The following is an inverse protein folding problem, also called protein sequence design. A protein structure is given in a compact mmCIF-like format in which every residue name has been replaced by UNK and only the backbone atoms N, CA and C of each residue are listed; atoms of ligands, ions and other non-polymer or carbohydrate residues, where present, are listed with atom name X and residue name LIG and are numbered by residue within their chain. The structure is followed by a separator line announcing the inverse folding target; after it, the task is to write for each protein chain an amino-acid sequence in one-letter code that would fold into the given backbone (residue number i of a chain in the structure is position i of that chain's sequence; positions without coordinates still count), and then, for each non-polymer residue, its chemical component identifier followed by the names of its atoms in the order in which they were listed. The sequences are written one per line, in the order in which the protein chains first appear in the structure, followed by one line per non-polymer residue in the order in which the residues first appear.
data_IF_727315663993
#
_entry.id   IF_727315663993
#
_cell.length_a   1.000
_cell.length_b   1.000
_cell.length_c   1.000
_cell.angle_alpha   90.00
_cell.angle_beta   90.00
_cell.angle_gamma   90.00
#
_symmetry.space_group_name_H-M   'P 1'
#
loop_
_entity.id
_entity.type
_entity.pdbx_description
1 polymer ?
#
# COMPACT_ATOMS: atom_id res chain seq x y z
N UNK A 1 20.63 5.06 13.27
CA UNK A 1 19.20 5.57 12.27
C UNK A 1 17.55 5.03 12.70
N UNK A 2 16.61 5.85 13.24
CA UNK A 2 15.54 5.72 13.65
C UNK A 2 15.15 4.65 13.49
N UNK A 3 14.48 3.12 13.73
CA UNK A 3 13.93 2.10 13.38
C UNK A 3 12.85 2.02 14.03
N UNK A 4 12.11 2.87 14.24
CA UNK A 4 10.55 3.34 14.61
C UNK A 4 9.67 2.55 13.28
N UNK A 5 9.24 1.57 14.14
CA UNK A 5 8.50 0.14 13.22
C UNK A 5 7.91 1.10 12.97
N UNK A 6 7.18 1.05 11.23
CA UNK A 6 6.47 1.86 10.58
C UNK A 6 4.85 0.66 10.86
N UNK A 7 4.13 0.93 11.45
CA UNK A 7 2.90 0.12 11.99
C UNK A 7 1.69 0.47 10.53
N UNK A 8 1.03 -0.93 10.98
CA UNK A 8 -0.39 -0.30 9.93
C UNK A 8 -0.97 0.49 9.71
N UNK A 9 -1.67 1.45 11.68
CA UNK A 9 -1.99 2.32 11.83
C UNK A 9 -1.18 3.79 10.93
N UNK A 10 0.11 4.05 11.31
CA UNK A 10 0.59 5.21 10.54
C UNK A 10 0.67 4.99 9.28
N UNK A 11 1.05 3.62 8.68
CA UNK A 11 0.49 3.92 7.10
C UNK A 11 -0.94 3.59 6.75
N UNK A 12 -1.96 3.07 6.97
CA UNK A 12 -3.36 3.50 6.66
C UNK A 12 -3.71 5.17 6.80
N UNK A 13 -3.08 5.35 8.27
CA UNK A 13 -3.60 6.88 8.21
C UNK A 13 -3.34 7.76 7.22
N UNK A 14 -2.03 7.52 6.45
CA UNK A 14 -1.25 8.50 5.34
C UNK A 14 -2.11 7.88 4.31
N UNK A 15 -2.78 6.79 3.90
CA UNK A 15 -3.58 6.59 2.82
C UNK A 15 -4.89 6.96 3.09
N UNK A 16 -5.60 7.09 3.86
CA UNK A 16 -6.59 7.51 4.36
C UNK A 16 -6.87 9.22 4.30
N UNK A 17 -5.81 9.81 4.69
CA UNK A 17 -5.69 11.36 4.43
C UNK A 17 -5.28 11.50 2.92
N UNK A 18 -4.54 10.68 2.03
CA UNK A 18 -4.83 11.25 0.88
C UNK A 18 -5.84 11.03 0.16
N UNK A 19 -6.58 9.88 0.59
CA UNK A 19 -8.22 9.63 0.09
C UNK A 19 -8.77 11.06 0.66
N UNK A 20 -8.71 11.85 1.04
CA UNK A 20 -9.47 12.74 1.90
C UNK A 20 -10.22 12.68 3.26
N UNK A 21 -10.02 11.54 3.75
CA UNK A 21 -10.46 11.62 4.66
C UNK A 21 -9.96 12.08 6.36
N UNK A 22 -10.61 12.26 7.30
CA UNK A 22 -9.87 12.99 8.53
C UNK A 22 -9.60 11.81 9.47
N UNK A 23 -8.36 11.73 10.10
CA UNK A 23 -7.85 10.20 10.86
C UNK A 23 -8.04 11.00 12.24
N UNK A 24 -8.60 10.53 13.16
CA UNK A 24 -8.37 10.75 14.96
C UNK A 24 -7.35 9.79 15.36
N UNK A 25 -7.07 10.28 16.08
CA UNK A 25 -6.03 9.93 17.49
C UNK A 25 -6.78 8.18 17.38
N UNK A 26 -5.90 7.22 17.52
CA UNK A 26 -5.86 5.85 18.46
C UNK A 26 -6.82 6.19 19.24
N UNK A 27 -7.77 5.24 19.67
CA UNK A 27 -8.61 5.19 20.83
C UNK A 27 -9.12 3.70 20.87
N UNK A 28 -9.07 3.64 22.36
CA UNK A 28 -9.22 1.90 22.90
C UNK A 28 -9.19 1.53 21.60
N UNK A 29 -7.94 0.95 21.07
CA UNK A 29 -7.30 0.03 19.83
C UNK A 29 -7.60 0.53 18.02
N UNK A 30 -8.60 1.23 18.42
CA UNK A 30 -9.19 1.68 16.77
C UNK A 30 -8.94 2.69 16.51
N UNK A 31 -8.83 2.73 15.52
CA UNK A 31 -8.92 4.34 14.19
C UNK A 31 -10.09 4.48 14.52
N UNK A 32 -10.38 5.63 14.82
CA UNK A 32 -11.74 6.43 14.37
C UNK A 32 -11.28 7.65 13.14
N UNK A 33 -12.08 7.38 11.71
CA UNK A 33 -12.06 7.92 10.94
C UNK A 33 -13.40 8.66 10.42
N UNK A 34 -12.85 10.37 10.33
CA UNK A 34 -14.34 11.45 10.28
C UNK A 34 -14.52 11.66 8.52
N UNK A 35 -15.46 11.70 7.92
CA UNK A 35 -15.58 12.46 6.17
C UNK A 35 -16.63 13.33 6.50
N UNK A 36 -16.72 14.78 5.98
CA UNK A 36 -17.50 15.63 5.71
C UNK A 36 -17.69 16.22 7.68
N UNK A 37 -16.89 16.32 8.15
CA UNK A 37 -16.88 16.69 9.74
C UNK A 37 -17.97 15.80 10.21
N UNK A 38 -18.30 14.44 10.03
CA UNK A 38 -18.70 13.43 10.91
C UNK A 38 -18.14 12.13 11.03
N UNK A 39 -18.53 11.68 12.15
CA UNK A 39 -17.44 9.88 12.33
C UNK A 39 -18.72 9.20 11.37
N UNK A 40 -17.35 8.45 10.90
CA UNK A 40 -18.11 7.90 9.58
C UNK A 40 -17.68 6.33 10.25
N UNK A 41 -17.06 5.77 10.80
CA UNK A 41 -16.56 4.17 11.56
C UNK A 41 -15.13 4.56 12.25
N UNK A 42 -14.40 3.22 12.47
CA UNK A 42 -13.27 2.99 13.10
C UNK A 42 -12.91 1.97 12.38
N UNK A 43 -11.69 1.45 12.54
CA UNK A 43 -10.80 0.83 11.70
C UNK A 43 -9.85 0.35 12.93
N UNK A 44 -10.06 -1.47 12.95
CA UNK A 44 -9.44 -1.99 14.00
C UNK A 44 -8.09 -2.55 14.03
N UNK A 45 -7.12 -3.00 14.31
CA UNK A 45 -5.72 -3.44 14.26
C UNK A 45 -5.50 -4.96 13.18
N UNK A 46 -6.37 -5.46 12.81
CA UNK A 46 -7.20 -6.59 12.18
C UNK A 46 -7.32 -6.08 10.67
N UNK A 47 -7.92 -4.75 10.53
CA UNK A 47 -8.31 -4.39 9.55
C UNK A 47 -9.93 -3.90 9.46
N UNK A 48 -10.23 -4.98 10.37
CA UNK A 48 -12.06 -4.58 10.38
C UNK A 48 -12.52 -3.04 10.58
N UNK A 49 -13.84 -3.10 10.32
CA UNK A 49 -14.43 -1.78 10.37
C UNK A 49 -15.60 -1.52 11.10
N UNK A 50 -15.77 -0.98 11.98
CA UNK A 50 -17.04 -0.77 12.82
C UNK A 50 -17.69 0.53 12.46
N UNK A 51 -19.29 0.74 12.83
CA UNK A 51 -19.78 2.13 12.49
C UNK A 51 -21.03 1.74 13.29
N UNK A 52 -21.61 2.92 13.88
CA UNK A 52 -22.98 2.84 14.29
C UNK A 52 -24.15 2.23 13.34
N UNK A 53 -25.09 1.70 13.62
CA UNK A 53 -26.51 1.10 12.57
C UNK A 53 -27.10 1.88 12.82
N UNK A 54 -27.14 3.28 13.77
CA UNK A 54 -28.04 4.18 13.24
C UNK A 54 -27.64 4.62 11.84
N UNK A 55 -26.01 5.22 11.31
CA UNK A 55 -25.54 5.70 10.31
C UNK A 55 -25.73 4.87 9.10
N UNK A 56 -26.74 4.14 9.17
CA UNK A 56 -27.15 2.92 8.01
C UNK A 56 -27.74 3.56 6.46
N UNK A 57 -28.65 4.74 7.04
CA UNK A 57 -29.50 6.05 6.02
C UNK A 57 -28.76 6.38 4.97
N UNK A 58 -27.66 7.02 5.25
CA UNK A 58 -27.01 7.45 4.24
C UNK A 58 -26.46 7.04 2.99
N UNK A 59 -26.39 6.66 1.62
CA UNK A 59 -25.74 5.79 1.28
C UNK A 59 -24.86 6.71 0.20
N UNK A 60 -23.85 8.07 0.68
CA UNK A 60 -22.78 8.27 0.41
C UNK A 60 -21.67 7.95 1.61
N UNK A 61 -22.40 8.51 2.95
CA UNK A 61 -21.56 7.34 4.05
C UNK A 61 -21.36 5.92 3.67
N UNK A 62 -22.34 5.25 2.87
CA UNK A 62 -21.93 3.69 2.62
C UNK A 62 -20.90 3.60 1.55
N UNK A 63 -21.12 4.13 0.77
CA UNK A 63 -19.86 4.37 0.10
C UNK A 63 -18.27 4.67 0.44
N UNK A 64 -18.35 5.61 1.37
CA UNK A 64 -17.38 6.37 2.01
C UNK A 64 -16.96 5.28 3.11
N UNK A 65 -17.83 4.10 3.47
CA UNK A 65 -16.94 3.33 4.28
C UNK A 65 -16.49 2.10 3.43
N UNK A 66 -17.22 2.34 2.48
CA UNK A 66 -16.68 0.94 1.54
C UNK A 66 -15.41 1.38 1.18
N UNK A 67 -15.32 2.18 0.49
CA UNK A 67 -13.81 3.10 -0.31
C UNK A 67 -12.81 2.40 1.50
N UNK A 68 -13.31 3.18 2.60
CA UNK A 68 -12.18 2.82 3.91
C UNK A 68 -12.01 1.38 3.93
N UNK A 69 -12.47 0.78 3.71
CA UNK A 69 -12.42 -0.97 3.90
C UNK A 69 -11.87 -1.76 2.78
N UNK A 70 -12.00 -0.72 1.31
CA UNK A 70 -10.94 -1.55 0.87
C UNK A 70 -9.38 -0.90 0.27
N UNK A 71 -9.20 0.55 1.53
CA UNK A 71 -8.10 1.08 1.69
C UNK A 71 -7.19 0.52 2.65
N UNK A 72 -8.39 0.20 4.11
CA UNK A 72 -7.58 -0.95 5.11
C UNK A 72 -6.96 -2.10 4.51
N UNK A 73 -7.84 -2.78 3.98
CA UNK A 73 -7.68 -4.43 2.84
C UNK A 73 -6.02 -3.60 2.69
N UNK A 74 -6.31 -3.43 1.10
CA UNK A 74 -5.21 -2.99 0.87
C UNK A 74 -4.20 -2.80 1.45
N UNK A 75 -3.87 -2.02 2.16
CA UNK A 75 -3.06 -1.48 3.55
C UNK A 75 -2.35 -2.56 4.58
N UNK A 76 -3.21 -3.54 5.18
CA UNK A 76 -3.18 -4.70 5.76
C UNK A 76 -1.80 -5.56 4.50
N UNK A 77 -2.55 -6.01 3.24
CA UNK A 77 -2.13 -6.80 2.52
C UNK A 77 -0.48 -6.72 2.43
N UNK A 78 -0.38 -5.29 2.11
CA UNK A 78 1.08 -4.84 1.33
C UNK A 78 1.71 -5.01 2.74
N UNK A 79 1.55 -4.29 4.12
CA UNK A 79 2.34 -4.08 5.55
C UNK A 79 2.43 -5.65 5.87
N UNK A 80 1.78 -6.76 5.65
CA UNK A 80 1.78 -8.23 5.89
C UNK A 80 3.37 -8.74 4.96
N UNK A 81 2.94 -8.45 3.85
CA UNK A 81 4.11 -9.13 3.17
C UNK A 81 5.57 -8.42 3.29
N UNK A 82 5.98 -6.84 3.52
CA UNK A 82 6.80 -6.19 4.28
C UNK A 82 7.28 -6.82 5.02
N UNK A 83 6.38 -6.95 6.29
CA UNK A 83 6.78 -7.32 7.34
C UNK A 83 7.44 -8.85 7.15
N UNK A 84 6.78 -9.79 6.61
CA UNK A 84 7.46 -10.94 6.34
C UNK A 84 8.34 -11.25 5.23
N UNK A 85 8.73 -10.32 4.82
CA UNK A 85 9.56 -10.19 3.51
C UNK A 85 11.08 -10.02 3.63
N UNK A 86 12.34 -11.09 3.33
CA UNK A 86 13.10 -10.95 3.72
C UNK A 86 13.62 -9.40 3.20
N UNK A 87 15.51 -9.22 3.49
CA UNK A 87 15.47 -8.29 2.93
C UNK A 87 16.32 -7.84 1.66
N UNK A 88 15.40 -7.24 0.34
CA UNK A 88 16.68 -7.27 -0.96
C UNK A 88 18.15 -7.00 -0.95
N UNK A 89 18.58 -8.21 -1.64
CA UNK A 89 20.23 -7.55 -1.17
C UNK A 89 20.75 -7.63 -2.98
N UNK A 90 20.98 -6.24 -3.50
CA UNK A 90 21.97 -6.33 -4.67
C UNK A 90 22.86 -5.36 -4.75
N UNK A 91 24.04 -5.40 -5.75
CA UNK A 91 25.01 -5.00 -5.40
C UNK A 91 24.90 -2.92 -5.47
N UNK A 92 25.40 -2.73 -4.30
CA UNK A 92 25.32 -0.79 -4.15
C UNK A 92 23.86 -0.96 -3.55
N UNK A 93 22.65 -1.41 -3.02
CA UNK A 93 21.12 -1.39 -2.74
C UNK A 93 21.46 -0.65 -1.70
N UNK A 94 20.68 0.26 -1.38
CA UNK A 94 20.80 1.02 0.28
C UNK A 94 20.06 0.04 1.07
N UNK A 95 19.96 0.04 2.59
CA UNK A 95 19.29 -1.09 3.16
C UNK A 95 18.07 -0.62 3.53
N UNK A 96 17.42 -1.89 3.73
CA UNK A 96 15.67 -1.85 4.07
C UNK A 96 14.72 -1.65 2.87
N UNK A 97 15.46 -2.41 1.83
CA UNK A 97 14.19 -2.46 0.51
C UNK A 97 13.86 -4.39 0.79
N UNK A 98 12.60 -4.47 1.11
CA UNK A 98 12.06 -5.62 1.33
C UNK A 98 11.77 -6.45 -0.05
N UNK A 99 12.05 -7.68 -0.26
CA UNK A 99 11.64 -8.50 -1.35
C UNK A 99 10.27 -8.59 -1.71
N UNK A 100 9.71 -8.50 -2.23
CA UNK A 100 8.04 -8.64 -1.96
C UNK A 100 7.88 -9.68 -3.50
N UNK A 101 8.07 -9.94 -4.45
CA UNK A 101 8.13 -11.13 -5.59
C UNK A 101 9.26 -10.42 -6.74
N UNK A 102 9.61 -11.74 -7.05
CA UNK A 102 10.16 -11.61 -8.42
C UNK A 102 10.25 -13.02 -9.54
N UNK A 103 9.77 -12.29 -10.61
CA UNK A 103 9.51 -14.02 -11.64
C UNK A 103 10.10 -12.94 -12.80
N UNK A 104 10.59 -13.75 -14.06
CA UNK A 104 11.55 -14.03 -15.28
C UNK A 104 12.61 -12.21 -14.91
N UNK A 105 13.22 -12.53 -14.14
CA UNK A 105 14.09 -11.32 -14.32
C UNK A 105 13.47 -9.97 -13.40
N UNK A 106 12.25 -9.67 -13.74
CA UNK A 106 11.67 -8.47 -12.74
C UNK A 106 11.45 -8.98 -11.35
N UNK A 107 11.46 -7.62 -10.00
CA UNK A 107 11.31 -7.94 -9.00
C UNK A 107 10.11 -6.84 -8.28
N UNK A 108 9.69 -7.01 -7.76
CA UNK A 108 8.77 -5.91 -7.11
C UNK A 108 9.44 -5.62 -5.49
N UNK A 109 9.75 -5.07 -4.88
CA UNK A 109 10.19 -4.10 -3.90
C UNK A 109 9.17 -3.46 -3.29
N UNK A 110 9.51 -3.45 -1.63
CA UNK A 110 8.44 -2.43 -0.85
C UNK A 110 10.11 -1.81 0.04
N UNK A 111 9.73 -0.30 0.61
CA UNK A 111 10.66 0.15 1.23
C UNK A 111 10.14 1.36 2.52
N UNK A 112 9.42 0.84 3.75
CA UNK A 112 9.24 1.19 4.71
C UNK A 112 10.14 2.59 4.91
N UNK A 113 9.24 3.97 5.15
CA UNK A 113 9.31 5.08 5.60
C UNK A 113 8.99 5.48 6.70
N UNK A 114 9.47 6.81 6.63
CA UNK A 114 8.30 7.90 7.91
C UNK A 114 7.40 8.02 7.14
N UNK A 115 7.73 8.14 5.44
CA UNK A 115 6.50 8.76 5.05
C UNK A 115 5.68 7.72 4.05
N UNK A 116 5.51 6.63 4.95
CA UNK A 116 4.98 5.39 4.04
C UNK A 116 5.60 4.79 3.33
N UNK A 117 5.01 3.33 2.87
CA UNK A 117 5.73 2.56 1.91
C UNK A 117 5.85 3.22 0.22
N UNK A 118 7.20 2.76 0.16
CA UNK A 118 7.59 3.35 -1.35
C UNK A 118 7.59 1.98 -2.05
N UNK A 119 6.77 1.67 -3.01
CA UNK A 119 7.00 0.75 -3.51
C UNK A 119 8.06 0.43 -5.12
N UNK A 120 8.99 -0.37 -5.19
CA UNK A 120 9.76 -0.19 -6.47
C UNK A 120 9.63 -1.40 -7.02
N UNK A 121 9.62 -1.15 -8.66
CA UNK A 121 10.11 -2.62 -9.61
C UNK A 121 11.63 -2.29 -9.82
N UNK A 122 11.93 -3.42 -10.08
CA UNK A 122 13.16 -3.83 -11.04
C UNK A 122 13.47 -4.91 -12.20
N UNK A 123 14.70 -4.73 -12.93
CA UNK A 123 14.57 -6.36 -12.99
C UNK A 123 16.51 -6.15 -12.66
N UNK A 124 16.49 -6.90 -12.22
CA UNK A 124 18.07 -8.08 -12.36
C UNK A 124 18.76 -7.87 -13.74
N UNK A 125 20.12 -7.95 -12.78
CA UNK A 125 20.79 -7.10 -14.40
C UNK A 125 22.57 -8.32 -13.13
N UNK A 126 23.49 -8.05 -14.41
CA UNK A 126 24.73 -8.56 -13.69
C UNK A 126 24.59 -10.49 -13.13
N UNK A 127 23.97 -11.07 -13.47
CA UNK A 127 23.85 -12.36 -13.40
C UNK A 127 23.61 -12.40 -12.08
N UNK A 128 22.01 -11.40 -11.44
CA UNK A 128 21.47 -11.19 -10.16
C UNK A 128 21.94 -10.91 -9.09
N UNK A 129 23.12 -10.01 -9.43
CA UNK A 129 23.87 -8.92 -8.36
C UNK A 129 23.88 -8.02 -8.49
N UNK A 130 23.32 -7.35 -9.90
CA UNK A 130 23.09 -5.78 -9.92
C UNK A 130 21.18 -5.45 -10.29
N UNK A 131 20.23 -4.42 -9.88
CA UNK A 131 19.59 -4.22 -10.43
C UNK A 131 19.41 -2.62 -11.06
N UNK A 132 18.86 -3.12 -11.89
CA UNK A 132 18.24 -1.58 -12.98
C UNK A 132 16.59 -1.56 -13.64
N UNK A 133 16.71 -0.14 -14.04
CA UNK A 133 15.58 -0.17 -14.64
C UNK A 133 14.41 0.48 -13.56
N UNK A 134 14.83 1.25 -12.71
CA UNK A 134 13.61 1.48 -11.32
C UNK A 134 12.28 2.10 -11.83
N UNK A 135 11.69 1.56 -11.51
CA UNK A 135 10.23 2.40 -11.50
C UNK A 135 9.82 2.92 -10.17
N UNK A 136 9.71 3.93 -9.70
CA UNK A 136 9.46 4.18 -8.46
C UNK A 136 7.82 4.64 -7.98
N UNK A 137 7.14 4.67 -7.00
CA UNK A 137 6.14 4.44 -6.46
C UNK A 137 5.74 5.22 -5.29
N UNK A 138 5.82 6.44 -5.38
CA UNK A 138 6.05 7.40 -3.79
C UNK A 138 6.02 6.71 -2.89
N UNK A 139 6.32 7.75 -1.56
CA UNK A 139 5.42 6.71 -0.17
C UNK A 139 4.48 7.55 0.11
N UNK A 140 3.85 6.80 0.54
CA UNK A 140 2.36 6.97 1.40
C UNK A 140 1.75 7.07 0.35
N UNK A 141 1.99 6.77 -0.93
CA UNK A 141 0.52 6.39 -1.79
C UNK A 141 0.05 5.84 -1.67
N UNK A 142 0.22 4.75 -0.98
CA UNK A 142 -0.60 3.57 0.10
C UNK A 142 -1.25 2.40 -0.89
N UNK A 143 -2.44 2.14 -1.21
CA UNK A 143 -3.06 1.61 -2.37
C UNK A 143 -2.94 1.49 -3.86
N UNK A 144 -2.76 2.87 -4.06
CA UNK A 144 -2.38 3.24 -5.55
C UNK A 144 -0.67 2.87 -5.89
N UNK A 145 0.24 3.89 -5.06
CA UNK A 145 1.34 2.80 -5.28
C UNK A 145 1.87 1.44 -4.96
N UNK A 146 1.09 0.73 -4.72
CA UNK A 146 1.23 -0.40 -4.45
C UNK A 146 0.20 -1.16 -5.98
N UNK A 147 -0.66 -0.48 -6.05
CA UNK A 147 -1.42 -0.94 -6.94
C UNK A 147 -1.59 -1.16 -8.34
N UNK A 148 -0.32 -0.28 -8.56
CA UNK A 148 0.55 0.52 -9.42
C UNK A 148 1.71 -0.42 -9.71
N UNK A 149 2.35 -0.58 -8.95
CA UNK A 149 3.86 -1.64 -8.84
C UNK A 149 3.48 -3.16 -9.10
N UNK A 150 2.40 -3.18 -8.51
CA UNK A 150 1.84 -4.98 -8.98
C UNK A 150 1.67 -4.87 -10.13
N UNK A 151 0.80 -3.87 -11.13
CA UNK A 151 0.49 -4.36 -12.17
C UNK A 151 1.77 -3.69 -13.26
N UNK A 152 2.78 -2.76 -12.86
CA UNK A 152 4.01 -2.47 -13.86
C UNK A 152 5.11 -4.02 -13.44
N UNK A 153 4.94 -4.42 -12.77
CA UNK A 153 5.58 -5.86 -11.83
C UNK A 153 4.51 -7.03 -13.27
N UNK A 154 3.48 -7.59 -13.27
CA UNK A 154 3.23 -8.72 -14.02
C UNK A 154 3.25 -7.98 -15.67
N UNK A 155 3.24 -7.01 -16.24
CA UNK A 155 3.97 -6.08 -17.51
C UNK A 155 5.65 -6.88 -17.66
N UNK A 156 5.66 -6.28 -16.64
CA UNK A 156 7.89 -6.44 -16.97
C UNK A 156 8.36 -7.67 -16.99
N UNK A 157 7.77 -8.82 -16.10
CA UNK A 157 7.70 -10.14 -15.59
C UNK A 157 6.83 -10.95 -16.85
N UNK A 158 5.71 -10.12 -17.49
CA UNK A 158 5.56 -11.14 -18.51
C UNK A 158 4.84 -11.81 -18.51
N UNK A 159 4.04 -11.90 -17.19
CA UNK A 159 2.70 -11.83 -16.33
C UNK A 159 1.37 -12.07 -16.68
N UNK A 160 1.34 -9.98 -17.79
CA UNK A 160 0.54 -10.02 -18.07
C UNK A 160 0.89 -9.24 -19.62
N UNK A 161 0.26 -9.85 -20.95
CA UNK A 161 0.18 -8.88 -22.01
C UNK A 161 0.18 -7.50 -22.06
N UNK A 162 1.36 -6.57 -21.68
CA UNK A 162 1.00 -5.45 -22.43
C UNK A 162 -0.56 -4.94 -22.87
N UNK A 163 -0.60 -4.99 -24.15
CA UNK A 163 -1.64 -5.18 -24.97
C UNK A 163 -3.11 -5.21 -24.60
N UNK A 164 -3.00 -6.61 -23.43
CA UNK A 164 -4.22 -6.59 -22.91
C UNK A 164 -4.70 -5.98 -21.51
N UNK A 165 -3.72 -4.68 -21.49
CA UNK A 165 -4.23 -3.94 -20.76
C UNK A 165 -5.47 -2.82 -20.88
N UNK A 166 -6.58 -3.41 -20.68
CA UNK A 166 -7.08 -1.99 -21.17
C UNK A 166 -6.94 -0.82 -20.97
N UNK A 167 -6.22 0.21 -21.81
CA UNK A 167 -6.55 1.42 -21.43
C UNK A 167 -8.02 1.66 -21.20
N UNK A 168 -8.12 3.13 -20.49
CA UNK A 168 -9.31 3.84 -20.90
C UNK A 168 -9.67 4.34 -22.18
N UNK A 169 -9.67 4.06 -23.01
CA UNK A 169 -10.10 4.60 -24.35
C UNK A 169 -10.24 3.73 -24.84
N UNK A 170 -11.53 2.99 -24.40
CA UNK A 170 -12.15 1.91 -25.83
C UNK A 170 -13.79 1.97 -24.81
#
# INVERSE_FOLDING_TARGET
MDNTQHTYFAELKLALQKAGYTVQPVEDGLLPIEWNDRRLCQVTESGGIRFRTDDTTDPAAEVARGRVTDIAGVVREYMTLIEQAPDLKADGLGENYKHLAEFNGAVLAGHPSRYGVEFVTWEWSYGRTGLWQGHYYDPGSGPNGYLSAKQDFCVRSGLIDQHRLFTNEQ
#
